data_IF_701557898054
#
_entry.id   IF_701557898054
#
_cell.length_a   1.000
_cell.length_b   1.000
_cell.length_c   1.000
_cell.angle_alpha   90.00
_cell.angle_beta   90.00
_cell.angle_gamma   90.00
#
_symmetry.space_group_name_H-M   'P 1'
#
loop_
_entity.id
_entity.type
_entity.pdbx_description
1 polymer ?
#
# COMPACT_ATOMS: atom_id res chain seq x y z
N UNK A 1 22.97 27.32 -0.75
CA UNK A 1 22.30 26.63 -1.50
C UNK A 1 21.52 25.80 -0.95
N UNK A 2 20.47 25.46 -0.63
CA UNK A 2 19.72 24.45 -0.54
C UNK A 2 19.94 23.36 -0.96
N UNK A 3 20.49 21.88 -0.26
CA UNK A 3 20.60 20.77 -1.35
C UNK A 3 19.09 20.25 -1.33
N UNK A 4 18.96 20.24 -2.55
CA UNK A 4 17.67 19.12 -3.22
C UNK A 4 17.96 18.17 -1.95
N UNK A 5 17.52 17.56 -1.16
CA UNK A 5 17.48 16.46 -0.41
C UNK A 5 16.78 15.54 -0.95
N UNK A 6 17.00 15.02 -2.00
CA UNK A 6 16.21 13.82 -2.43
C UNK A 6 15.89 12.49 -2.12
N UNK A 7 14.71 12.39 -1.53
CA UNK A 7 14.59 10.93 -0.35
C UNK A 7 15.33 9.71 -0.79
N UNK A 8 15.42 8.94 0.27
CA UNK A 8 16.83 7.30 -0.40
C UNK A 8 15.94 7.06 -0.73
N UNK A 9 16.18 6.18 -1.79
CA UNK A 9 15.39 5.03 -2.45
C UNK A 9 14.69 4.10 -1.79
N UNK A 10 15.45 3.87 -0.69
CA UNK A 10 14.78 2.41 -0.42
C UNK A 10 13.44 3.24 0.91
N UNK A 11 13.04 4.47 0.71
CA UNK A 11 11.64 5.20 1.20
C UNK A 11 10.65 5.09 0.00
N UNK A 12 10.84 4.77 -1.35
CA UNK A 12 10.16 5.15 -2.19
C UNK A 12 8.97 4.13 -1.87
N UNK A 13 8.78 2.74 -1.47
CA UNK A 13 7.70 2.09 -1.02
C UNK A 13 6.34 2.73 0.16
N UNK A 14 7.82 3.51 0.76
CA UNK A 14 6.97 3.54 1.84
C UNK A 14 5.70 5.34 1.81
N UNK A 15 6.47 5.69 1.18
CA UNK A 15 5.77 7.20 0.14
C UNK A 15 5.13 6.79 -0.53
N UNK A 16 5.11 5.67 -1.59
CA UNK A 16 4.12 5.32 -2.54
C UNK A 16 2.73 4.18 -1.52
N UNK A 17 3.11 3.58 -0.80
CA UNK A 17 1.78 3.47 0.01
C UNK A 17 0.99 3.96 0.45
N UNK A 18 1.73 5.84 1.00
CA UNK A 18 0.94 6.86 1.41
C UNK A 18 0.10 7.39 0.27
N UNK A 19 0.66 7.07 -1.10
CA UNK A 19 -0.37 7.86 -2.17
C UNK A 19 -1.25 7.20 -2.86
N UNK A 20 -1.03 6.06 -2.46
CA UNK A 20 -2.05 4.50 -3.23
C UNK A 20 -3.39 4.80 -2.01
N UNK A 21 -2.97 4.82 -1.22
CA UNK A 21 -3.96 5.20 0.46
C UNK A 21 -5.23 6.24 -0.44
N UNK A 22 -4.07 7.23 -0.55
CA UNK A 22 -5.34 8.91 -1.28
C UNK A 22 -6.02 8.27 -1.98
N UNK A 23 -5.67 7.66 -3.16
CA UNK A 23 -6.17 7.13 -4.64
C UNK A 23 -7.19 6.26 -4.74
N UNK A 24 -7.48 5.28 -3.10
CA UNK A 24 -8.30 4.61 -3.15
C UNK A 24 -9.26 5.28 -1.79
N UNK A 25 -9.07 6.62 -1.31
CA UNK A 25 -9.74 7.60 -0.88
C UNK A 25 -9.55 7.27 0.90
N UNK A 26 -8.55 7.06 0.92
CA UNK A 26 -8.48 6.89 2.49
C UNK A 26 -8.20 8.25 3.01
N UNK A 27 -8.51 8.89 3.96
CA UNK A 27 -8.34 10.47 4.55
C UNK A 27 -6.65 10.46 4.81
N UNK A 28 -5.75 10.37 4.08
CA UNK A 28 -4.32 10.28 4.95
C UNK A 28 -3.60 11.78 4.42
N UNK A 29 -3.33 12.43 5.58
CA UNK A 29 -2.66 13.63 5.38
C UNK A 29 -0.96 13.42 5.33
N UNK A 30 -0.79 14.64 4.44
CA UNK A 30 1.20 14.35 4.38
C UNK A 30 1.70 14.17 5.24
N UNK A 31 1.72 14.48 6.77
CA UNK A 31 2.05 14.69 7.82
C UNK A 31 1.95 13.52 8.71
N UNK A 32 0.61 12.10 8.65
CA UNK A 32 0.76 11.02 8.57
C UNK A 32 2.01 10.16 7.77
N UNK A 33 1.83 10.48 6.39
CA UNK A 33 2.93 9.57 5.69
C UNK A 33 4.32 9.77 5.97
N UNK A 34 4.47 11.03 6.61
CA UNK A 34 5.81 11.50 7.57
C UNK A 34 6.26 11.14 8.87
N UNK A 35 4.71 10.99 9.54
CA UNK A 35 4.57 10.06 10.83
C UNK A 35 5.47 8.45 10.51
N UNK A 36 4.53 8.05 9.46
CA UNK A 36 4.81 6.35 9.13
C UNK A 36 6.26 6.39 8.47
N UNK A 37 6.98 6.98 8.17
CA UNK A 37 8.28 7.20 7.63
C UNK A 37 9.80 6.90 8.84
N UNK A 38 8.74 8.10 9.54
CA UNK A 38 9.50 8.35 10.73
C UNK A 38 9.30 7.16 11.93
N UNK A 39 7.93 6.34 12.11
CA UNK A 39 7.69 5.43 12.84
C UNK A 39 8.39 3.94 12.41
N UNK A 40 8.18 3.74 11.11
CA UNK A 40 9.12 2.76 10.56
C UNK A 40 11.18 2.78 10.71
N UNK A 41 11.36 3.89 10.62
CA UNK A 41 12.77 4.72 11.51
C UNK A 41 13.04 3.74 12.65
N UNK A 42 12.06 4.18 13.48
CA UNK A 42 12.26 4.34 14.78
C UNK A 42 12.64 2.44 15.38
N UNK A 43 11.26 2.07 14.47
CA UNK A 43 11.11 0.63 15.09
C UNK A 43 12.30 -0.17 14.40
N UNK A 44 12.90 0.37 13.33
CA UNK A 44 14.25 -0.31 12.50
C UNK A 44 13.61 -1.64 11.54
N UNK A 45 13.24 -1.31 10.31
CA UNK A 45 12.36 -2.22 9.45
C UNK A 45 13.40 -3.50 8.87
N UNK A 46 13.21 -4.41 10.48
CA UNK A 46 13.88 -5.71 10.63
C UNK A 46 12.87 -6.90 9.76
N UNK A 47 11.95 -6.69 10.34
CA UNK A 47 10.59 -7.26 8.95
C UNK A 47 9.61 -6.52 8.41
N UNK A 48 9.27 -7.03 8.08
CA UNK A 48 7.86 -6.51 7.26
C UNK A 48 6.37 -6.37 7.93
N UNK A 49 6.22 -6.98 9.37
CA UNK A 49 5.38 -6.51 10.24
C UNK A 49 6.07 -5.69 10.91
N UNK A 50 7.05 -5.22 11.19
CA UNK A 50 7.41 -3.65 12.02
C UNK A 50 7.00 -2.88 11.01
N UNK A 51 7.09 -2.60 9.72
CA UNK A 51 6.83 -1.60 8.78
C UNK A 51 4.94 -1.86 9.20
N UNK A 52 4.38 -3.40 9.14
CA UNK A 52 2.87 -3.08 8.82
C UNK A 52 2.24 -2.46 10.32
N UNK A 53 2.89 -2.66 11.41
CA UNK A 53 2.62 -1.93 12.57
C UNK A 53 2.47 -0.94 12.87
N UNK A 54 4.07 0.20 12.39
CA UNK A 54 3.97 1.29 12.31
C UNK A 54 3.32 2.02 11.25
N UNK A 55 2.68 1.38 10.71
CA UNK A 55 1.33 1.56 9.37
C UNK A 55 0.48 2.06 9.67
N UNK A 56 0.11 0.59 10.70
CA UNK A 56 -1.44 0.90 11.60
C UNK A 56 -1.96 1.73 12.65
N UNK A 57 -0.42 2.05 13.19
CA UNK A 57 -0.17 2.64 14.00
C UNK A 57 -0.52 4.39 13.72
N UNK A 58 -0.05 4.80 12.79
CA UNK A 58 0.23 6.10 12.32
C UNK A 58 -0.69 6.96 11.32
N UNK A 59 -1.06 5.90 10.49
CA UNK A 59 -2.00 5.86 9.21
C UNK A 59 -3.53 6.01 9.42
N UNK A 60 -3.77 5.14 10.79
CA UNK A 60 -4.68 5.19 11.68
C UNK A 60 -6.52 4.23 10.77
N UNK A 61 -6.12 4.31 9.85
CA UNK A 61 -7.31 3.69 9.04
C UNK A 61 -8.64 3.62 9.78
N UNK A 62 -9.94 3.68 9.40
CA UNK A 62 -10.80 3.22 10.19
C UNK A 62 -10.83 2.33 10.29
N UNK A 63 -11.58 1.71 11.88
CA UNK A 63 -12.24 0.27 11.72
C UNK A 63 -12.58 -0.79 10.62
N UNK A 64 -13.49 0.26 10.45
CA UNK A 64 -14.32 -0.47 9.30
C UNK A 64 -13.57 -0.70 7.98
N UNK A 65 -12.29 -0.24 7.41
CA UNK A 65 -12.18 -0.14 6.66
C UNK A 65 -10.42 -0.94 6.24
N UNK A 66 -10.14 -1.26 7.72
CA UNK A 66 -9.33 -1.81 7.89
C UNK A 66 -8.84 -3.42 7.24
N UNK A 67 -9.45 -4.46 6.98
CA UNK A 67 -9.73 -5.21 6.27
C UNK A 67 -8.86 -4.80 4.33
N UNK A 68 -9.90 -3.86 4.14
CA UNK A 68 -9.43 -3.22 2.75
C UNK A 68 -8.02 -2.83 2.84
N UNK A 69 -7.58 -2.12 3.90
CA UNK A 69 -6.29 -0.93 3.98
C UNK A 69 -5.07 -2.41 4.18
N UNK A 70 -5.37 -3.68 4.87
CA UNK A 70 -4.27 -4.67 4.85
C UNK A 70 -4.29 -5.39 3.35
N UNK A 71 -5.15 -5.65 2.94
CA UNK A 71 -5.71 -6.01 1.17
C UNK A 71 -4.81 -4.92 0.60
N UNK A 72 -4.68 -3.73 0.83
CA UNK A 72 -3.50 -2.73 -0.01
C UNK A 72 -2.57 -3.11 0.37
N UNK A 73 -2.19 -3.38 1.85
CA UNK A 73 -0.45 -3.55 2.56
C UNK A 73 0.12 -4.41 1.88
N UNK A 74 -0.69 -5.98 1.85
CA UNK A 74 -0.46 -7.05 0.90
C UNK A 74 -0.63 -7.08 -0.11
N UNK A 75 -0.80 -6.04 -1.51
CA UNK A 75 -0.88 -6.01 -2.31
C UNK A 75 0.35 -5.05 -3.01
N UNK A 76 0.64 -4.17 -2.08
CA UNK A 76 1.55 -2.83 -2.36
C UNK A 76 3.14 -3.39 -1.67
N UNK A 77 3.25 -4.32 -0.30
CA UNK A 77 4.43 -4.39 -0.23
C UNK A 77 4.95 -6.01 -0.61
N UNK A 78 3.70 -7.05 -0.94
CA UNK A 78 4.24 -8.04 -1.30
C UNK A 78 3.68 -8.88 -2.85
N UNK A 79 2.99 -8.08 -3.21
CA UNK A 79 2.20 -7.88 -4.91
C UNK A 79 3.45 -7.36 -5.66
N UNK A 80 4.15 -6.25 -5.41
CA UNK A 80 5.11 -5.81 -6.23
C UNK A 80 6.66 -6.19 -6.43
N UNK A 81 6.66 -7.50 -5.76
CA UNK A 81 8.40 -7.82 -5.94
C UNK A 81 8.81 -7.60 -7.41
N UNK A 82 8.22 -7.11 -8.51
CA UNK A 82 8.58 -7.02 -9.82
C UNK A 82 9.31 -5.36 -10.10
N UNK A 83 8.61 -4.38 -9.17
CA UNK A 83 8.94 -2.59 -9.25
C UNK A 83 9.76 -2.66 -8.03
N UNK A 84 11.00 -2.72 -8.09
CA UNK A 84 12.22 -1.43 -7.62
C UNK A 84 13.50 -2.32 -7.03
N UNK A 85 14.18 -2.86 -8.41
CA UNK A 85 15.88 -3.15 -8.21
C UNK A 85 16.49 -2.59 -9.55
N UNK A 86 15.67 -1.35 -10.16
CA UNK A 86 16.49 -0.55 -11.31
C UNK A 86 18.34 0.10 -10.82
N UNK A 87 19.35 -0.20 -10.48
CA UNK A 87 20.32 0.01 -9.95
C UNK A 87 21.42 -1.46 -9.30
N UNK A 88 21.73 -2.42 -10.04
CA UNK A 88 23.00 -2.65 -10.98
C UNK A 88 23.42 -3.75 -12.08
N UNK A 89 23.40 -2.34 -12.73
CA UNK A 89 23.56 -3.47 -14.49
C UNK A 89 25.09 -3.55 -14.12
N UNK A 90 25.80 -4.79 -13.72
CA UNK A 90 26.45 -5.98 -14.06
C UNK A 90 26.33 -7.04 -14.37
N UNK A 91 26.79 -7.44 -15.73
CA UNK A 91 26.76 -8.20 -16.74
C UNK A 91 26.30 -9.79 -16.47
N UNK A 92 25.19 -10.08 -17.26
CA UNK A 92 25.74 -11.22 -18.21
C UNK A 92 25.57 -12.76 -17.48
N UNK A 93 24.00 -13.61 -17.67
CA UNK A 93 24.37 -14.92 -18.16
C UNK A 93 23.06 -14.78 -19.18
N UNK A 94 22.99 -14.98 -20.49
CA UNK A 94 21.88 -15.21 -21.15
C UNK A 94 22.29 -16.78 -21.51
N UNK A 95 21.49 -18.02 -21.52
CA UNK A 95 21.07 -18.42 -22.17
C UNK A 95 19.26 -18.90 -22.36
N UNK A 96 18.57 -18.91 -23.37
CA UNK A 96 17.35 -19.16 -23.92
C UNK A 96 16.89 -20.16 -24.45
N UNK A 97 15.30 -20.43 -24.14
CA UNK A 97 14.49 -21.33 -25.23
C UNK A 97 14.98 -22.59 -25.02
N UNK A 98 13.59 -23.06 -24.93
CA UNK A 98 12.34 -23.09 -25.67
C UNK A 98 10.87 -23.35 -25.13
N UNK A 99 9.67 -23.59 -25.69
CA UNK A 99 8.65 -24.22 -25.11
C UNK A 99 7.42 -23.17 -25.46
N UNK A 100 6.94 -22.96 -26.63
CA UNK A 100 5.26 -22.89 -26.80
C UNK A 100 4.54 -22.61 -26.68
N UNK A 101 3.89 -21.70 -27.70
CA UNK A 101 2.88 -20.92 -27.56
C UNK A 101 1.50 -21.00 -27.38
N UNK A 102 0.70 -20.18 -26.70
CA UNK A 102 -0.50 -19.76 -27.66
C UNK A 102 -0.70 -18.55 -27.10
N UNK A 103 -1.66 -17.58 -27.94
CA UNK A 103 -2.26 -16.38 -27.89
C UNK A 103 -4.08 -16.74 -27.24
N UNK A 104 -4.02 -15.82 -26.48
CA UNK A 104 -6.16 -15.45 -26.80
C UNK A 104 -6.18 -14.24 -25.87
N UNK A 105 -6.89 -13.19 -26.13
CA UNK A 105 -6.98 -11.60 -26.45
C UNK A 105 -8.42 -11.23 -25.72
N UNK A 106 -9.28 -10.64 -25.17
CA UNK A 106 -9.72 -9.51 -24.35
C UNK A 106 -10.57 -11.06 -23.96
N UNK A 107 -11.85 -10.29 -23.42
CA UNK A 107 -12.39 -9.11 -23.38
C UNK A 107 -13.50 -8.88 -21.47
N UNK A 108 -13.52 -7.18 -21.47
CA UNK A 108 -14.07 -6.62 -20.77
C UNK A 108 -15.60 -7.89 -20.42
N UNK A 109 -15.97 -7.91 -19.08
CA UNK A 109 -17.32 -7.86 -18.46
C UNK A 109 -17.02 -7.06 -17.78
N UNK A 110 -17.97 -5.92 -17.69
CA UNK A 110 -19.29 -5.01 -16.87
C UNK A 110 -20.16 -5.71 -16.76
N UNK A 111 -20.26 -6.08 -14.82
CA UNK A 111 -21.34 -5.96 -14.63
C UNK A 111 -21.96 -5.49 -13.55
N UNK A 112 -22.43 -4.43 -13.73
CA UNK A 112 -23.50 -3.68 -12.38
C UNK A 112 -24.34 -3.84 -11.83
N UNK A 113 -24.86 -4.22 -10.24
CA UNK A 113 -25.99 -4.91 -9.86
C UNK A 113 -25.70 -4.09 -8.50
N UNK A 114 -26.45 -3.08 -8.19
CA UNK A 114 -27.63 -2.69 -8.32
C UNK A 114 -28.19 -3.38 -7.49
N UNK A 115 -27.88 -2.97 -5.48
CA UNK A 115 -28.88 -1.75 -5.06
C UNK A 115 -29.58 -2.02 -3.84
N UNK A 116 -29.84 -1.44 -2.92
CA UNK A 116 -30.33 -1.75 -1.62
C UNK A 116 -30.60 -2.47 -0.81
N UNK A 117 -30.48 -2.01 0.38
CA UNK A 117 -31.09 -2.31 1.42
C UNK A 117 -30.74 -1.33 2.57
N UNK A 118 -31.36 -0.67 3.39
CA UNK A 118 -31.56 0.65 3.99
C UNK A 118 -30.76 0.31 5.37
N UNK A 119 -30.40 1.28 5.88
CA UNK A 119 -30.28 2.00 7.49
C UNK A 119 -30.76 1.02 8.73
N UNK A 120 -30.04 1.70 9.57
CA UNK A 120 -30.54 2.13 11.30
C UNK A 120 -30.58 0.87 12.25
N UNK A 121 -29.67 0.45 13.31
CA UNK A 121 -29.56 1.13 14.11
C UNK A 121 -28.11 0.57 15.17
N UNK A 122 -27.51 1.76 15.26
CA UNK A 122 -26.29 1.15 16.40
C UNK A 122 -26.43 2.61 17.51
N UNK A 123 -27.33 1.72 18.72
CA UNK A 123 -27.17 2.59 19.34
C UNK A 123 -26.21 3.67 20.23
N UNK A 124 -26.31 4.85 20.31
CA UNK A 124 -25.61 5.75 21.39
C UNK A 124 -26.12 5.42 22.31
N UNK A 125 -25.46 4.70 23.52
CA UNK A 125 -25.08 5.04 25.18
C UNK A 125 -25.00 6.29 25.83
N UNK A 126 -25.19 7.44 26.36
CA UNK A 126 -24.76 8.35 27.10
C UNK A 126 -24.74 8.19 28.58
N UNK A 127 -23.52 8.23 28.91
CA UNK A 127 -23.29 7.68 30.32
C UNK A 127 -22.97 9.10 31.11
N UNK A 128 -23.94 9.09 32.19
CA UNK A 128 -23.79 10.39 33.13
C UNK A 128 -22.59 10.16 34.34
N UNK A 129 -22.43 11.19 35.11
CA UNK A 129 -21.27 11.64 35.87
C UNK A 129 -21.80 10.90 37.52
#
# INVERSE_FOLDING_TARGET
>A
MMRETSLPRAAAPLLGFGRLLRRYGFAIAPEQVSCFMQAVTLLGPRSMADIREAALATLAPPPDRRDEFEAHFQSHFYGNTSAVVEGDADEETRIKDDGGADDERLEAEQSQEGGDLSSALEQLSTRDF
#
